data_IF_937074629731
#
_entry.id   IF_937074629731
#
_cell.length_a   1.000
_cell.length_b   1.000
_cell.length_c   1.000
_cell.angle_alpha   90.00
_cell.angle_beta   90.00
_cell.angle_gamma   90.00
#
_symmetry.space_group_name_H-M   'P 1'
#
loop_
_entity.id
_entity.type
_entity.pdbx_description
1 polymer ?
#
# COMPACT_ATOMS: atom_id res chain seq x y z
N UNK A 1 6.05 4.40 -7.30
CA UNK A 1 7.05 4.46 -8.53
C UNK A 1 7.59 5.60 -8.08
N UNK A 2 8.57 5.65 -7.68
CA UNK A 2 9.78 6.96 -6.87
C UNK A 2 11.30 6.86 -8.18
N UNK A 3 11.29 8.34 -8.21
CA UNK A 3 12.34 8.44 -8.83
C UNK A 3 12.92 9.41 -8.50
N UNK A 4 14.12 9.47 -7.69
CA UNK A 4 14.87 10.69 -7.59
C UNK A 4 15.28 11.96 -8.54
N UNK A 5 14.97 13.05 -8.55
CA UNK A 5 15.86 14.06 -9.52
C UNK A 5 16.29 15.27 -7.74
N UNK A 6 17.04 15.83 -7.81
CA UNK A 6 17.45 16.92 -6.52
C UNK A 6 16.99 16.30 -5.43
N UNK A 7 17.33 15.23 -4.72
CA UNK A 7 17.34 14.68 -3.23
C UNK A 7 15.80 14.36 -2.96
N UNK A 8 14.93 15.20 -3.49
CA UNK A 8 13.45 14.91 -2.93
C UNK A 8 12.71 13.69 -3.49
N UNK A 9 11.96 12.66 -2.98
CA UNK A 9 11.31 11.92 -3.23
C UNK A 9 10.15 12.85 -3.43
N UNK A 10 9.39 12.80 -4.50
CA UNK A 10 7.97 13.23 -4.51
C UNK A 10 6.97 12.03 -4.89
N UNK A 11 6.67 12.30 -3.95
CA UNK A 11 5.49 11.10 -3.97
C UNK A 11 4.16 11.63 -4.50
N UNK A 12 3.51 11.26 -5.61
CA UNK A 12 2.24 11.05 -6.64
C UNK A 12 1.35 10.50 -5.97
N UNK A 13 -0.04 10.91 -5.72
CA UNK A 13 -1.44 10.17 -5.45
C UNK A 13 -2.21 10.20 -6.47
N UNK A 14 -2.40 8.82 -6.90
CA UNK A 14 -3.13 8.50 -8.17
C UNK A 14 -4.73 8.80 -7.52
N UNK A 15 -5.89 9.39 -7.81
CA UNK A 15 -6.78 9.75 -7.71
C UNK A 15 -7.45 8.52 -8.40
N UNK A 16 -8.95 8.48 -8.29
CA UNK A 16 -9.90 7.60 -8.60
C UNK A 16 -11.07 8.35 -8.53
N UNK A 17 -11.63 8.74 -9.50
CA UNK A 17 -13.06 8.99 -9.55
C UNK A 17 -13.80 8.66 -11.20
N UNK A 18 -15.01 8.23 -11.36
CA UNK A 18 -15.86 8.12 -12.27
C UNK A 18 -15.18 6.96 -12.83
N UNK A 19 -15.19 5.84 -11.93
CA UNK A 19 -14.15 4.70 -12.68
C UNK A 19 -13.04 4.84 -13.60
N UNK A 20 -12.26 5.94 -13.28
CA UNK A 20 -11.38 6.47 -14.22
C UNK A 20 -10.19 7.07 -12.75
N UNK A 21 -9.14 6.55 -13.37
CA UNK A 21 -7.68 6.90 -12.87
C UNK A 21 -6.51 8.08 -13.08
N UNK A 22 -6.33 8.99 -12.64
CA UNK A 22 -5.28 10.22 -12.45
C UNK A 22 -4.66 10.74 -11.91
N UNK A 23 -3.46 11.30 -12.38
CA UNK A 23 -2.32 12.04 -11.67
C UNK A 23 -2.83 13.66 -11.84
N UNK A 24 -3.60 13.94 -12.55
CA UNK A 24 -3.90 15.44 -12.95
C UNK A 24 -5.20 15.23 -13.69
N UNK A 25 -6.20 16.57 -13.14
CA UNK A 25 -7.11 16.33 -13.28
C UNK A 25 -7.48 16.50 -15.23
N UNK A 26 -6.42 16.72 -15.98
CA UNK A 26 -6.34 17.18 -17.65
C UNK A 26 -6.51 15.54 -18.21
N UNK A 27 -5.99 14.47 -17.54
CA UNK A 27 -5.87 13.45 -18.06
C UNK A 27 -6.27 11.79 -17.07
N UNK A 28 -7.34 11.11 -17.72
CA UNK A 28 -8.19 10.02 -17.07
C UNK A 28 -7.48 9.44 -17.91
N UNK A 29 -8.08 8.11 -17.36
CA UNK A 29 -6.90 6.51 -17.61
C UNK A 29 -8.16 6.04 -17.05
N UNK A 30 -8.62 4.63 -17.96
CA UNK A 30 -9.77 3.77 -17.79
C UNK A 30 -8.59 2.39 -16.87
N UNK A 31 -7.75 2.81 -16.76
CA UNK A 31 -6.56 1.60 -15.93
C UNK A 31 -5.30 1.90 -15.21
N UNK A 32 -5.05 1.46 -13.70
CA UNK A 32 -3.57 2.05 -13.73
C UNK A 32 -2.30 1.60 -14.50
N UNK A 33 -2.87 0.85 -15.16
CA UNK A 33 -1.71 0.00 -16.12
C UNK A 33 -1.49 0.92 -17.23
N UNK A 34 -2.88 1.57 -17.77
CA UNK A 34 -2.53 2.63 -19.05
C UNK A 34 -2.18 3.94 -18.58
N UNK A 35 -2.56 4.13 -16.58
CA UNK A 35 -2.01 5.54 -16.61
C UNK A 35 -0.22 5.35 -16.10
N UNK A 36 -0.22 4.48 -15.74
CA UNK A 36 1.49 3.81 -16.08
C UNK A 36 2.55 3.72 -17.56
N UNK A 37 1.57 3.33 -17.95
CA UNK A 37 2.16 3.48 -19.89
C UNK A 37 2.42 5.11 -20.24
N UNK A 38 1.34 5.15 -20.42
CA UNK A 38 1.14 7.11 -20.67
C UNK A 38 2.41 7.81 -20.21
N UNK A 39 2.57 7.72 -18.72
CA UNK A 39 3.40 8.76 -18.35
C UNK A 39 5.13 8.20 -18.23
N UNK A 40 4.99 6.89 -18.51
CA UNK A 40 6.63 6.06 -19.16
C UNK A 40 7.39 6.83 -20.32
N UNK A 41 6.13 7.27 -20.80
CA UNK A 41 6.62 8.66 -21.88
C UNK A 41 6.17 9.55 -22.03
N UNK A 42 5.00 10.31 -21.18
CA UNK A 42 5.08 11.49 -21.12
C UNK A 42 5.57 12.16 -20.05
N UNK A 43 6.21 13.70 -20.12
CA UNK A 43 6.57 14.35 -18.94
C UNK A 43 5.41 14.27 -17.65
N UNK A 44 5.45 14.34 -16.71
CA UNK A 44 4.33 14.60 -15.24
C UNK A 44 4.49 15.96 -15.44
N UNK A 45 4.80 17.06 -16.08
CA UNK A 45 5.19 18.54 -16.07
C UNK A 45 3.36 18.98 -15.96
N UNK A 46 2.99 17.75 -16.59
CA UNK A 46 1.54 18.63 -17.44
C UNK A 46 0.42 18.78 -16.63
N UNK A 47 1.17 17.61 -14.87
CA UNK A 47 -0.27 17.84 -13.72
C UNK A 47 1.22 18.60 -12.65
N UNK A 48 2.25 18.50 -12.79
CA UNK A 48 3.07 18.94 -11.92
C UNK A 48 4.42 19.78 -12.40
N UNK A 49 4.17 21.27 -12.37
CA UNK A 49 5.21 22.26 -13.19
C UNK A 49 6.17 22.19 -12.88
N UNK A 50 7.09 21.97 -11.60
CA UNK A 50 8.62 21.54 -11.23
C UNK A 50 9.20 19.94 -11.38
N UNK A 51 7.87 19.08 -12.00
CA UNK A 51 8.70 17.64 -12.56
C UNK A 51 8.31 17.03 -13.55
N UNK A 52 9.59 17.99 -13.82
CA UNK A 52 9.82 17.32 -15.79
C UNK A 52 10.94 16.24 -16.01
N UNK A 53 9.95 14.77 -15.55
CA UNK A 53 10.65 13.95 -15.58
C UNK A 53 9.53 12.54 -15.98
N UNK A 54 9.51 11.48 -16.54
CA UNK A 54 8.88 10.57 -17.12
C UNK A 54 8.80 9.41 -16.22
N UNK A 55 8.02 8.56 -15.93
CA UNK A 55 8.18 7.45 -14.82
C UNK A 55 9.17 6.91 -15.50
N UNK A 56 10.35 5.71 -14.83
CA UNK A 56 11.59 5.11 -15.11
C UNK A 56 11.30 4.06 -14.52
N UNK A 57 11.61 4.07 -12.98
CA UNK A 57 11.83 2.67 -12.67
C UNK A 57 10.91 2.51 -11.61
N UNK A 58 10.17 0.97 -11.53
CA UNK A 58 9.57 0.50 -10.49
C UNK A 58 9.96 0.90 -9.30
N UNK A 59 9.43 0.94 -8.02
CA UNK A 59 9.97 1.08 -7.02
C UNK A 59 10.22 -0.18 -5.70
N UNK A 60 9.62 -0.94 -6.56
CA UNK A 60 10.15 -2.56 -6.33
C UNK A 60 10.61 -3.22 -7.22
N UNK A 61 12.10 -3.64 -7.60
CA UNK A 61 12.30 -4.33 -8.83
C UNK A 61 11.40 -6.00 -8.64
N UNK A 62 11.24 -6.58 -9.35
CA UNK A 62 11.04 -7.76 -9.82
C UNK A 62 12.12 -8.77 -8.73
N UNK A 63 13.07 -8.65 -8.43
CA UNK A 63 14.07 -9.80 -8.20
C UNK A 63 13.91 -10.57 -6.90
N UNK A 64 12.85 -10.07 -6.23
CA UNK A 64 12.23 -11.40 -4.96
C UNK A 64 10.88 -12.08 -5.39
N UNK A 65 10.21 -12.45 -7.12
CA UNK A 65 9.29 -12.11 -7.43
C UNK A 65 9.21 -14.03 -7.80
N UNK A 66 10.85 -14.24 -8.29
CA UNK A 66 11.16 -15.34 -9.16
C UNK A 66 10.53 -16.91 -8.30
N UNK A 67 11.06 -16.66 -7.05
CA UNK A 67 10.96 -17.88 -5.85
C UNK A 67 9.34 -17.88 -5.40
N UNK A 68 8.45 -17.18 -5.28
CA UNK A 68 7.25 -17.04 -4.86
C UNK A 68 6.35 -17.34 -6.17
N UNK A 69 6.86 -17.52 -7.10
CA UNK A 69 5.72 -16.99 -8.29
C UNK A 69 5.09 -19.26 -8.54
N UNK A 70 5.43 -20.15 -8.16
CA UNK A 70 5.13 -21.04 -8.74
C UNK A 70 3.80 -21.58 -7.63
N UNK A 71 3.27 -20.92 -6.76
CA UNK A 71 2.05 -21.41 -5.76
C UNK A 71 1.26 -19.88 -5.71
N UNK A 72 0.68 -19.42 -6.73
CA UNK A 72 0.08 -18.76 -6.85
C UNK A 72 -0.92 -19.29 -7.60
N UNK A 73 -1.85 -19.50 -7.21
CA UNK A 73 -3.42 -19.72 -8.08
C UNK A 73 -4.32 -18.83 -7.48
N UNK A 74 -5.03 -17.67 -8.39
CA UNK A 74 -5.07 -16.83 -8.42
C UNK A 74 -6.39 -15.96 -7.98
N UNK A 75 -6.37 -16.79 -6.05
CA UNK A 75 -7.99 -16.16 -5.20
C UNK A 75 -7.33 -15.21 -4.24
N UNK A 76 -5.59 -15.11 -4.38
CA UNK A 76 -4.91 -14.44 -3.18
C UNK A 76 -4.66 -13.27 -2.75
N UNK A 77 -5.59 -12.21 -4.22
CA UNK A 77 -5.03 -11.26 -4.10
C UNK A 77 -5.74 -10.16 -3.02
N UNK A 78 -6.73 -10.78 -2.09
CA UNK A 78 -7.57 -9.81 -1.30
C UNK A 78 -7.10 -10.48 0.33
N UNK A 79 -6.24 -11.13 0.75
CA UNK A 79 -5.60 -11.64 1.75
C UNK A 79 -3.81 -11.10 2.21
N UNK A 80 -4.45 -9.90 3.05
CA UNK A 80 -3.28 -9.19 3.83
C UNK A 80 -1.83 -10.19 4.11
N UNK A 81 -0.89 -10.26 3.27
CA UNK A 81 0.08 -11.15 3.79
C UNK A 81 0.61 -10.62 5.40
N UNK A 82 0.59 -11.80 5.71
CA UNK A 82 1.07 -11.93 7.29
C UNK A 82 2.81 -11.68 7.53
N UNK A 83 2.88 -10.58 8.52
CA UNK A 83 4.57 -9.88 8.23
C UNK A 83 5.00 -10.66 9.54
N UNK A 84 4.27 -11.11 10.53
CA UNK A 84 4.62 -11.79 11.95
C UNK A 84 3.43 -12.20 13.01
N UNK A 85 3.69 -12.55 13.97
CA UNK A 85 2.69 -12.68 14.61
C UNK A 85 3.15 -12.34 16.39
N UNK A 86 2.30 -11.30 16.76
CA UNK A 86 2.28 -11.21 18.52
C UNK A 86 1.58 -11.89 19.45
N UNK A 87 1.85 -11.91 20.44
CA UNK A 87 1.16 -12.55 21.86
C UNK A 87 0.58 -10.98 22.41
N UNK A 88 -0.45 -10.49 22.79
CA UNK A 88 -1.20 -9.59 23.68
C UNK A 88 -1.00 -10.02 24.89
N UNK A 89 0.33 -9.31 25.27
CA UNK A 89 0.56 -9.18 26.96
C UNK A 89 0.04 -8.99 28.28
N UNK A 90 -0.86 -8.29 27.83
CA UNK A 90 -2.20 -7.48 28.54
C UNK A 90 -3.66 -7.18 28.10
N UNK A 91 -4.69 -7.15 28.53
CA UNK A 91 -5.96 -6.86 28.27
C UNK A 91 -6.07 -5.51 27.72
N UNK A 92 -6.57 -5.25 26.58
CA UNK A 92 -6.83 -4.04 26.50
C UNK A 92 -8.70 -4.07 25.50
N UNK A 93 -8.86 -2.87 25.77
CA UNK A 93 -10.39 -3.34 25.46
C UNK A 93 -10.42 -1.52 24.60
N UNK A 94 -10.94 -1.54 23.33
CA UNK A 94 -10.78 -1.11 21.91
C UNK A 94 -12.17 0.18 22.29
N UNK A 95 -11.12 1.91 21.99
CA UNK A 95 -11.80 2.93 22.29
C UNK A 95 -13.01 2.79 21.16
N UNK A 96 -12.85 2.66 19.82
CA UNK A 96 -13.66 3.00 18.90
C UNK A 96 -13.28 1.87 17.88
N UNK A 97 -14.75 2.19 16.99
CA UNK A 97 -14.65 0.94 15.65
C UNK A 97 -13.54 0.83 15.13
N UNK A 98 -12.11 1.22 14.85
CA UNK A 98 -11.05 0.87 14.60
C UNK A 98 -9.94 0.14 15.21
N UNK A 99 -10.33 0.11 16.39
CA UNK A 99 -9.48 -0.73 17.51
C UNK A 99 -10.51 -1.95 17.83
N UNK A 100 -9.05 -3.02 17.97
CA UNK A 100 -9.34 -4.58 18.29
C UNK A 100 -9.32 -4.14 20.02
N UNK A 101 -10.30 -4.99 20.62
CA UNK A 101 -10.04 -5.66 22.28
C UNK A 101 -8.88 -7.27 22.19
N UNK A 102 -7.98 -6.87 23.22
CA UNK A 102 -7.34 -8.08 22.95
C UNK A 102 -7.72 -8.73 24.31
N UNK A 103 -7.29 -9.67 24.77
CA UNK A 103 -6.83 -10.42 26.60
C UNK A 103 -5.74 -10.90 25.88
N UNK A 104 -5.06 -10.96 26.92
CA UNK A 104 -3.89 -11.39 27.33
C UNK A 104 -3.03 -13.08 26.79
N UNK A 105 -2.73 -13.42 26.07
CA UNK A 105 -2.51 -14.19 25.56
C UNK A 105 -3.13 -14.82 24.15
N UNK A 106 -4.03 -12.95 23.66
CA UNK A 106 -4.70 -13.08 22.17
C UNK A 106 -3.35 -13.55 21.09
N UNK A 107 -3.28 -14.07 20.15
CA UNK A 107 -2.66 -14.80 19.06
C UNK A 107 -2.87 -13.37 17.86
N UNK A 108 -1.82 -12.37 17.42
CA UNK A 108 -2.23 -11.17 16.98
C UNK A 108 -2.13 -11.55 15.32
N UNK A 109 -2.25 -11.72 14.46
CA UNK A 109 -1.36 -11.43 13.16
C UNK A 109 -0.78 -10.27 12.32
N UNK A 110 -0.14 -10.04 12.28
CA UNK A 110 0.43 -8.62 11.83
C UNK A 110 0.66 -8.62 10.64
N UNK A 111 0.37 -7.78 9.96
CA UNK A 111 0.03 -7.06 8.79
C UNK A 111 1.01 -5.77 8.27
N UNK A 112 0.68 -4.91 9.08
CA UNK A 112 2.03 -4.11 9.02
C UNK A 112 2.11 -3.18 10.41
N UNK A 113 3.65 -2.71 10.63
CA UNK A 113 3.65 -2.06 11.67
C UNK A 113 4.24 -0.47 11.31
N UNK A 114 3.28 -0.31 10.50
CA UNK A 114 3.79 1.71 10.29
C UNK A 114 2.88 2.30 10.50
N UNK A 115 1.57 1.67 11.37
CA UNK A 115 0.94 2.67 11.98
C UNK A 115 1.58 4.24 12.41
N UNK A 116 0.69 5.17 13.05
CA UNK A 116 0.54 6.22 13.33
C UNK A 116 1.18 5.64 14.70
N UNK A 117 2.13 6.55 15.71
CA UNK A 117 2.18 6.39 17.19
C UNK A 117 2.72 5.17 18.00
N UNK A 118 3.29 4.23 17.19
CA UNK A 118 3.51 3.01 17.09
C UNK A 118 2.63 1.56 17.45
N UNK A 119 1.50 2.34 16.65
CA UNK A 119 0.05 1.13 16.41
C UNK A 119 0.63 0.39 15.62
N UNK A 120 0.54 -1.25 15.65
CA UNK A 120 0.54 -1.74 14.54
C UNK A 120 -1.06 -2.46 13.94
N UNK A 121 -1.00 -3.13 12.53
CA UNK A 121 -2.04 -3.66 12.35
C UNK A 121 -2.23 -5.15 11.98
N UNK A 122 -3.57 -5.80 11.94
CA UNK A 122 -3.67 -7.10 12.08
C UNK A 122 -4.42 -7.43 12.34
N UNK A 123 -4.97 -8.74 12.91
CA UNK A 123 -5.96 -9.76 12.81
C UNK A 123 -5.67 -10.59 14.16
N UNK A 124 -6.85 -10.77 14.98
CA UNK A 124 -7.14 -11.76 15.88
C UNK A 124 -8.20 -12.57 15.88
N UNK A 125 -8.06 -13.62 16.46
CA UNK A 125 -9.64 -14.11 16.31
C UNK A 125 -10.29 -14.30 15.15
N UNK A 126 -9.99 -14.40 14.07
CA UNK A 126 -10.73 -14.00 12.70
C UNK A 126 -11.24 -12.91 12.72
N UNK A 127 -11.18 -11.74 13.27
CA UNK A 127 -11.71 -10.41 12.90
C UNK A 127 -10.46 -9.46 12.33
N UNK A 128 -10.60 -8.86 11.30
CA UNK A 128 -9.68 -7.70 10.47
C UNK A 128 -9.67 -6.68 11.35
N UNK A 129 -8.90 -5.97 12.01
CA UNK A 129 -8.30 -4.44 12.39
C UNK A 129 -7.09 -4.04 11.93
N UNK A 130 -7.67 -2.74 11.57
CA UNK A 130 -7.03 -1.28 11.57
C UNK A 130 -5.75 -0.80 12.27
N UNK A 131 -5.64 -1.34 14.06
CA UNK A 131 -4.68 -0.74 14.95
C UNK A 131 -4.77 -1.69 15.89
N UNK A 132 -3.59 -1.89 16.77
CA UNK A 132 -3.59 -1.96 18.06
C UNK A 132 -2.26 -2.30 18.70
#
# INVERSE_FOLDING_TARGET
MAHRYNSDVKHIKILTKDFCFYIAENKKFKSILELIEYYKHHSLREGFRSLDTTLKYPYREPETAAMHRLNRSSSQMFAPKVIGVAIARYDFSSRDTRELSLQEGDVVKIYTKSGANGWWRGEANGRPYIQF
#
